data_IF_569486382190
#
_entry.id   IF_569486382190
#
_cell.length_a   1.000
_cell.length_b   1.000
_cell.length_c   1.000
_cell.angle_alpha   90.00
_cell.angle_beta   90.00
_cell.angle_gamma   90.00
#
_symmetry.space_group_name_H-M   'P 1'
#
loop_
_entity.id
_entity.type
_entity.pdbx_description
1 polymer ?
#
# COMPACT_ATOMS: atom_id res chain seq x y z
N UNK A 1 23.55 11.44 37.67
CA UNK A 1 22.14 10.82 37.33
C UNK A 1 22.79 10.63 35.67
N UNK A 2 22.04 8.90 35.74
CA UNK A 2 22.50 8.42 34.68
C UNK A 2 21.37 8.99 33.33
N UNK A 3 22.31 9.34 32.32
CA UNK A 3 21.41 9.70 30.95
C UNK A 3 20.73 8.93 31.01
N UNK A 4 19.38 8.74 30.78
CA UNK A 4 18.37 7.64 30.69
C UNK A 4 18.42 7.70 29.06
N UNK A 5 19.40 6.35 28.76
CA UNK A 5 19.20 6.08 27.26
C UNK A 5 17.38 5.78 26.43
N UNK A 6 17.60 7.03 25.65
CA UNK A 6 16.62 7.38 24.96
C UNK A 6 15.65 5.99 24.13
N UNK A 7 14.74 5.39 24.51
CA UNK A 7 13.82 4.00 23.95
C UNK A 7 13.77 4.86 22.75
N UNK A 8 13.17 3.53 22.01
CA UNK A 8 12.92 3.41 20.66
C UNK A 8 11.66 4.10 20.35
N UNK A 9 10.68 3.73 21.04
CA UNK A 9 9.66 4.21 21.59
C UNK A 9 8.95 5.64 21.57
N UNK A 10 10.15 6.50 22.23
CA UNK A 10 10.35 7.54 22.64
C UNK A 10 10.93 8.50 21.83
N UNK A 11 11.97 7.52 20.96
CA UNK A 11 12.20 8.52 19.62
C UNK A 11 11.36 8.33 18.35
N UNK A 12 10.75 7.60 18.30
CA UNK A 12 9.19 7.40 17.33
C UNK A 12 8.13 8.19 17.54
N UNK A 13 8.16 8.45 19.13
CA UNK A 13 7.08 9.70 19.81
C UNK A 13 7.78 10.48 18.90
N UNK A 14 8.78 11.06 19.54
CA UNK A 14 9.28 13.00 19.37
C UNK A 14 9.35 12.86 18.04
N UNK A 15 9.90 12.09 16.89
CA UNK A 15 10.01 12.17 15.45
C UNK A 15 8.43 12.62 14.90
N UNK A 16 7.59 12.07 15.04
CA UNK A 16 6.48 12.27 15.09
C UNK A 16 5.95 13.67 15.64
N UNK A 17 6.17 14.13 17.31
CA UNK A 17 5.85 15.90 17.32
C UNK A 17 6.86 16.70 16.97
N UNK A 18 8.24 16.37 16.52
CA UNK A 18 9.15 17.31 15.91
C UNK A 18 9.52 17.36 14.54
N UNK A 19 8.92 16.21 13.58
CA UNK A 19 9.12 16.37 12.25
C UNK A 19 7.82 17.58 11.39
N UNK A 20 8.52 18.63 11.06
CA UNK A 20 7.69 19.67 10.18
C UNK A 20 8.21 20.13 8.73
N UNK A 21 7.80 21.03 8.45
CA UNK A 21 7.93 21.32 6.79
C UNK A 21 9.39 21.71 6.60
N UNK A 22 10.13 22.58 7.65
CA UNK A 22 11.58 22.15 6.82
C UNK A 22 12.57 21.46 7.33
N UNK A 23 11.81 20.11 7.30
CA UNK A 23 12.54 18.40 7.07
C UNK A 23 11.76 18.11 5.80
N UNK A 24 11.55 18.69 4.93
CA UNK A 24 10.68 18.36 3.78
C UNK A 24 11.20 18.65 2.83
N UNK A 25 12.59 18.05 2.10
CA UNK A 25 13.01 18.73 0.79
C UNK A 25 12.28 19.19 -0.78
N UNK A 26 12.50 19.61 -1.82
CA UNK A 26 11.76 19.49 -2.56
C UNK A 26 11.21 18.26 -3.36
N UNK A 27 12.09 17.40 -3.29
CA UNK A 27 12.03 16.08 -3.60
C UNK A 27 10.80 15.57 -3.02
N UNK A 28 11.45 15.34 -1.99
CA UNK A 28 9.78 14.41 -1.02
C UNK A 28 8.18 15.23 -0.86
N UNK A 29 8.77 16.87 -1.64
CA UNK A 29 7.31 17.62 -1.40
C UNK A 29 6.99 17.01 -3.10
N UNK A 30 7.78 16.80 -4.05
CA UNK A 30 7.09 15.95 -5.09
C UNK A 30 6.73 14.68 -5.19
N UNK A 31 7.04 14.14 -4.40
CA UNK A 31 7.28 12.33 -3.83
C UNK A 31 5.75 12.36 -3.35
N UNK A 32 5.08 13.62 -2.31
CA UNK A 32 3.92 13.59 -1.78
C UNK A 32 2.44 13.88 -2.53
N UNK A 33 3.43 14.79 -3.91
CA UNK A 33 2.08 15.06 -4.62
C UNK A 33 1.58 14.01 -5.33
N UNK A 34 2.52 12.99 -5.91
CA UNK A 34 2.40 11.76 -6.51
C UNK A 34 2.07 10.72 -6.20
N UNK A 35 2.21 10.76 -4.58
CA UNK A 35 1.33 9.71 -3.74
C UNK A 35 0.05 9.85 -3.86
N UNK A 36 -0.20 11.40 -2.90
CA UNK A 36 -1.69 11.70 -3.06
C UNK A 36 -2.44 11.99 -3.93
N UNK A 37 -2.19 12.28 -5.37
CA UNK A 37 -2.44 11.88 -6.70
C UNK A 37 -3.14 10.43 -6.50
N UNK A 38 -1.95 9.24 -6.74
CA UNK A 38 -2.21 7.96 -7.38
C UNK A 38 -3.13 7.60 -6.24
N UNK A 39 -3.23 7.64 -4.49
CA UNK A 39 -3.90 6.77 -3.63
C UNK A 39 -5.33 7.80 -4.17
N UNK A 40 -5.66 8.64 -4.39
CA UNK A 40 -6.85 9.92 -4.98
C UNK A 40 -7.30 9.17 -5.61
N UNK A 41 -6.83 8.86 -6.73
CA UNK A 41 -7.23 8.30 -8.78
C UNK A 41 -7.93 6.80 -7.90
N UNK A 42 -6.91 5.88 -6.97
CA UNK A 42 -7.37 5.07 -6.45
C UNK A 42 -8.59 4.68 -5.89
N UNK A 43 -8.69 5.41 -4.90
CA UNK A 43 -10.24 5.77 -4.03
C UNK A 43 -11.37 5.84 -5.14
N UNK A 44 -10.51 7.18 -5.90
CA UNK A 44 -11.83 7.06 -6.82
C UNK A 44 -12.51 5.74 -7.76
N UNK A 45 -11.87 5.34 -8.13
CA UNK A 45 -11.66 4.25 -9.31
C UNK A 45 -12.31 3.10 -8.46
N UNK A 46 -11.76 3.02 -7.24
CA UNK A 46 -12.29 1.98 -6.49
C UNK A 46 -13.25 1.60 -6.01
N UNK A 47 -13.91 2.75 -5.51
CA UNK A 47 -15.28 3.56 -4.56
C UNK A 47 -16.32 2.50 -5.13
N UNK A 48 -17.04 2.34 -6.51
CA UNK A 48 -17.60 1.56 -6.94
C UNK A 48 -17.73 0.14 -7.08
N UNK A 49 -16.58 -0.84 -6.62
CA UNK A 49 -16.59 -1.71 -6.54
C UNK A 49 -17.12 -2.59 -5.76
N UNK A 50 -17.43 -4.60 -5.83
CA UNK A 50 -18.47 -4.79 -5.07
C UNK A 50 -17.86 -5.09 -3.31
N UNK A 51 -17.00 -4.94 -2.92
CA UNK A 51 -16.46 -4.81 -1.44
C UNK A 51 -16.08 -3.64 -1.05
N UNK A 52 -16.29 -2.30 -2.04
CA UNK A 52 -16.11 -0.99 -1.57
C UNK A 52 -17.71 -0.66 -0.89
N UNK A 53 -18.85 -1.03 -1.83
CA UNK A 53 -20.19 -1.05 -1.50
C UNK A 53 -20.56 -1.93 0.05
N UNK A 54 -19.92 -3.09 0.17
CA UNK A 54 -20.63 -4.29 1.18
C UNK A 54 -19.46 -2.98 2.90
N UNK A 55 -18.49 -2.41 2.17
CA UNK A 55 -17.97 -1.79 3.36
C UNK A 55 -18.36 -0.76 3.75
N UNK A 56 -18.86 0.20 3.07
CA UNK A 56 -19.70 1.23 2.96
C UNK A 56 -20.94 0.52 4.20
N UNK A 57 -21.27 -0.10 3.51
CA UNK A 57 -22.63 -0.95 3.66
C UNK A 57 -22.80 -1.05 5.45
N UNK A 58 -21.77 -1.61 5.52
CA UNK A 58 -21.15 -2.25 6.54
C UNK A 58 -21.21 -1.23 7.76
N UNK A 59 -19.94 -0.04 7.61
CA UNK A 59 -19.78 1.07 8.20
C UNK A 59 -20.83 2.11 8.73
N UNK A 60 -21.93 1.96 7.98
CA UNK A 60 -23.22 2.78 8.53
C UNK A 60 -22.81 4.05 9.20
N UNK A 61 -21.78 4.90 8.26
CA UNK A 61 -21.35 5.93 8.69
C UNK A 61 -22.22 7.21 9.73
N UNK A 62 -21.43 7.73 10.65
CA UNK A 62 -22.17 8.70 11.39
C UNK A 62 -21.95 9.85 10.95
N UNK A 63 -23.03 11.02 11.12
CA UNK A 63 -22.33 11.96 10.50
C UNK A 63 -21.44 12.93 11.07
N UNK A 64 -20.79 13.92 10.05
CA UNK A 64 -19.82 14.44 9.94
C UNK A 64 -19.27 15.35 9.17
N UNK A 65 -17.67 16.34 9.32
CA UNK A 65 -17.13 16.84 8.27
C UNK A 65 -16.44 16.35 7.01
N UNK A 66 -15.90 14.97 7.01
CA UNK A 66 -15.12 14.43 5.92
C UNK A 66 -15.75 13.36 5.32
N UNK A 67 -15.00 13.54 4.16
CA UNK A 67 -15.71 13.36 2.50
C UNK A 67 -15.74 12.05 2.53
N UNK A 68 -16.32 11.39 2.14
CA UNK A 68 -16.36 10.13 1.61
C UNK A 68 -15.88 10.09 -0.40
N UNK A 69 -14.94 9.66 -0.90
CA UNK A 69 -14.80 9.72 -1.94
C UNK A 69 -15.66 9.19 -2.86
N UNK A 70 -16.13 10.27 -4.12
CA UNK A 70 -17.10 9.80 -4.93
C UNK A 70 -18.60 9.56 -4.08
N UNK A 71 -18.72 9.62 -2.79
CA UNK A 71 -19.75 10.16 -2.38
C UNK A 71 -20.52 11.35 -2.25
N UNK A 72 -21.77 11.93 -2.28
CA UNK A 72 -22.53 13.15 -1.88
C UNK A 72 -22.66 13.11 -0.31
N UNK A 73 -22.58 12.85 0.55
CA UNK A 73 -22.21 13.07 2.02
C UNK A 73 -21.18 12.50 2.47
N UNK A 74 -21.22 13.28 4.14
CA UNK A 74 -19.83 13.46 4.66
C UNK A 74 -20.30 12.48 6.03
N UNK A 75 -18.60 12.13 6.54
CA UNK A 75 -19.27 11.45 7.48
C UNK A 75 -18.34 11.95 8.90
N UNK A 76 -18.03 10.79 10.34
CA UNK A 76 -17.23 11.29 11.14
C UNK A 76 -16.29 11.22 10.80
N UNK A 77 -14.63 11.51 11.02
CA UNK A 77 -13.58 11.18 10.17
C UNK A 77 -12.81 9.63 10.30
N UNK A 78 -12.99 9.46 11.83
CA UNK A 78 -13.03 7.61 11.74
C UNK A 78 -13.75 6.86 10.35
N UNK A 79 -14.53 7.63 10.30
CA UNK A 79 -15.49 6.27 9.34
C UNK A 79 -15.75 6.94 8.11
N UNK A 80 -15.01 7.78 7.53
CA UNK A 80 -14.96 8.68 6.29
C UNK A 80 -13.01 7.99 6.57
N UNK A 81 -12.31 8.07 6.83
CA UNK A 81 -11.19 7.55 7.20
C UNK A 81 -11.24 5.92 6.44
N UNK A 82 -12.10 5.59 7.42
CA UNK A 82 -11.90 4.16 6.97
C UNK A 82 -12.98 3.37 6.07
N UNK A 83 -13.41 3.79 5.18
CA UNK A 83 -14.40 3.69 4.16
C UNK A 83 -12.92 4.18 3.04
N UNK A 84 -13.00 5.03 2.84
CA UNK A 84 -11.94 5.88 1.98
C UNK A 84 -10.59 4.72 2.29
N UNK A 85 -9.88 4.48 2.88
CA UNK A 85 -8.61 3.32 3.06
C UNK A 85 -9.14 2.13 2.43
N UNK A 86 -9.96 1.75 2.57
CA UNK A 86 -10.90 0.47 1.93
C UNK A 86 -11.05 0.74 0.26
N UNK A 87 -11.43 1.63 -0.06
CA UNK A 87 -11.14 2.40 -1.51
C UNK A 87 -9.99 2.31 -2.13
N UNK A 88 -9.08 2.80 -1.18
CA UNK A 88 -7.41 2.97 -1.48
C UNK A 88 -6.57 2.14 -1.67
N UNK A 89 -6.98 0.84 -1.10
CA UNK A 89 -6.40 -0.60 -1.12
C UNK A 89 -7.61 -1.57 -1.49
N UNK A 90 -8.60 -1.01 -2.02
CA UNK A 90 -9.74 -1.81 -2.67
C UNK A 90 -9.23 -2.91 -4.00
N UNK A 91 -8.14 -2.97 -4.65
CA UNK A 91 -7.69 -3.24 -5.99
C UNK A 91 -6.29 -3.28 -6.53
N UNK A 92 -5.22 -3.65 -5.28
CA UNK A 92 -3.95 -4.31 -5.63
C UNK A 92 -3.38 -2.92 -6.34
N UNK A 93 -3.64 -1.66 -6.32
CA UNK A 93 -2.93 -1.04 -7.50
C UNK A 93 -2.25 0.20 -6.65
N UNK A 94 -2.11 -0.07 -5.04
CA UNK A 94 -1.44 1.36 -3.92
C UNK A 94 -0.19 1.46 -4.08
N UNK A 95 0.30 2.37 -3.66
CA UNK A 95 1.90 2.59 -3.45
C UNK A 95 2.28 1.44 -2.51
N UNK A 96 4.07 1.21 -2.35
CA UNK A 96 4.36 0.59 -1.59
C UNK A 96 5.88 0.75 -1.45
N UNK A 97 6.47 0.21 -0.45
CA UNK A 97 7.84 -0.21 0.00
C UNK A 97 8.47 -1.46 0.31
N UNK A 98 8.90 -2.25 -0.32
CA UNK A 98 8.83 -3.74 0.21
C UNK A 98 7.02 -4.11 0.69
N UNK A 99 6.87 -4.79 1.94
CA UNK A 99 5.81 -4.93 2.00
C UNK A 99 5.20 -3.92 2.50
N UNK A 100 5.49 -3.07 2.86
CA UNK A 100 4.12 -1.91 3.36
C UNK A 100 3.47 -0.99 2.42
N UNK A 101 2.54 -1.15 2.96
CA UNK A 101 1.33 0.02 2.14
C UNK A 101 0.61 1.18 2.38
N UNK A 102 1.47 2.16 2.57
CA UNK A 102 0.99 3.48 3.26
C UNK A 102 0.73 4.57 3.09
N UNK A 103 0.26 4.52 1.72
CA UNK A 103 -0.73 5.44 1.31
C UNK A 103 -1.83 4.99 1.13
N UNK A 104 -2.74 3.75 1.35
CA UNK A 104 -3.92 3.88 1.90
C UNK A 104 -4.57 3.90 2.93
N UNK A 105 -3.36 3.90 4.14
CA UNK A 105 -3.96 4.51 5.40
C UNK A 105 -3.77 5.88 5.98
N UNK A 106 -2.46 6.38 5.41
CA UNK A 106 -1.87 7.84 5.73
C UNK A 106 -3.31 8.83 4.84
N UNK A 107 -3.21 8.93 3.51
CA UNK A 107 -3.66 9.66 2.75
C UNK A 107 -5.28 9.77 3.12
N UNK A 108 -6.29 8.93 3.33
CA UNK A 108 -7.27 9.71 3.62
C UNK A 108 -7.54 9.52 5.40
N UNK A 109 -6.45 9.08 6.15
CA UNK A 109 -6.30 9.53 7.40
C UNK A 109 -6.28 11.22 7.75
N UNK A 110 -5.33 11.60 6.74
CA UNK A 110 -4.76 12.80 6.60
C UNK A 110 -6.05 13.95 6.50
N UNK A 111 -6.68 13.57 5.10
CA UNK A 111 -7.93 14.28 4.60
C UNK A 111 -8.77 14.30 5.66
N UNK A 112 -9.45 13.24 6.30
CA UNK A 112 -10.50 13.44 7.46
C UNK A 112 -10.71 13.63 8.27
N UNK A 113 -8.97 13.93 8.80
CA UNK A 113 -8.57 14.15 10.30
C UNK A 113 -8.55 15.85 10.19
N UNK A 114 -7.95 16.30 8.71
CA UNK A 114 -7.66 17.48 7.99
C UNK A 114 -8.95 18.38 8.24
N UNK A 115 -9.68 17.57 7.77
CA UNK A 115 -11.40 18.55 7.56
C UNK A 115 -11.74 18.85 8.28
N UNK A 116 -11.44 17.87 9.85
CA UNK A 116 -12.20 17.84 11.10
C UNK A 116 -11.74 19.02 11.82
N UNK A 117 -10.24 18.99 11.92
CA UNK A 117 -9.53 20.17 12.38
C UNK A 117 -9.55 21.49 12.13
N UNK A 118 -9.66 21.70 10.56
CA UNK A 118 -9.66 22.90 9.85
C UNK A 118 -8.54 23.14 9.26
N UNK A 119 -7.61 22.10 8.65
CA UNK A 119 -6.08 22.06 8.70
C UNK A 119 -5.83 22.79 7.19
N UNK A 120 -4.21 23.53 7.03
CA UNK A 120 -4.16 23.61 5.45
C UNK A 120 -3.49 22.79 4.97
N UNK A 121 -3.47 22.54 3.45
CA UNK A 121 -2.68 21.67 2.51
C UNK A 121 -1.34 21.16 3.63
N UNK A 122 -0.55 22.57 3.37
CA UNK A 122 0.50 22.07 4.27
C UNK A 122 0.72 21.86 5.65
N UNK A 123 -0.43 21.33 6.98
CA UNK A 123 -0.55 20.71 7.34
C UNK A 123 -0.87 19.45 7.60
N UNK A 124 -1.68 19.41 6.21
CA UNK A 124 -2.04 17.66 5.79
C UNK A 124 -0.71 17.24 5.30
N UNK A 125 0.18 18.03 4.72
CA UNK A 125 1.41 17.52 3.87
C UNK A 125 2.43 16.90 5.21
N UNK A 126 2.37 18.22 6.20
CA UNK A 126 3.82 17.71 7.12
C UNK A 126 3.00 16.06 8.00
N UNK A 127 1.53 15.97 8.37
CA UNK A 127 1.28 14.64 9.13
C UNK A 127 1.01 13.62 7.87
N UNK A 128 0.63 13.93 6.15
CA UNK A 128 1.20 13.01 5.59
C UNK A 128 2.80 12.56 5.70
N UNK A 129 3.67 12.87 5.78
CA UNK A 129 4.67 12.39 5.87
C UNK A 129 5.80 11.79 7.36
N UNK A 130 4.95 12.45 8.24
CA UNK A 130 5.04 11.93 9.49
C UNK A 130 4.43 10.64 9.83
N UNK A 131 3.44 10.46 9.33
CA UNK A 131 2.88 8.97 9.21
C UNK A 131 2.84 8.18 7.81
N UNK A 132 3.41 8.37 7.26
CA UNK A 132 4.46 7.42 6.20
C UNK A 132 5.64 7.25 6.44
N UNK A 133 6.58 8.12 7.38
CA UNK A 133 7.80 7.40 7.81
C UNK A 133 7.62 6.50 9.15
N UNK A 134 6.91 6.91 10.20
CA UNK A 134 6.33 6.15 11.28
C UNK A 134 6.39 4.80 10.91
N UNK A 135 5.24 4.60 9.82
CA UNK A 135 4.58 3.63 9.09
C UNK A 135 5.92 2.75 8.94
N UNK A 136 6.64 3.18 7.74
CA UNK A 136 7.34 2.55 6.61
C UNK A 136 8.49 2.13 7.88
N UNK A 137 9.36 3.16 8.48
CA UNK A 137 10.59 2.80 9.61
C UNK A 137 10.17 1.93 10.44
N UNK A 138 8.95 1.75 11.26
CA UNK A 138 8.43 0.61 12.01
C UNK A 138 8.62 -0.67 11.30
N UNK A 139 7.86 -0.44 10.11
CA UNK A 139 7.54 -1.84 9.24
C UNK A 139 9.32 -2.26 9.11
N UNK A 140 9.85 -1.46 8.29
CA UNK A 140 11.10 -2.23 7.93
C UNK A 140 12.10 -2.37 8.83
N UNK A 141 12.46 -1.93 9.98
CA UNK A 141 13.01 -3.23 11.07
C UNK A 141 12.25 -4.45 11.01
N UNK A 142 10.94 -4.68 10.99
CA UNK A 142 10.25 -5.88 11.19
C UNK A 142 10.34 -6.73 9.80
N UNK A 143 10.53 -6.55 8.50
CA UNK A 143 11.01 -6.75 7.26
C UNK A 143 11.24 -7.94 7.13
N UNK A 144 11.45 -9.03 5.98
CA UNK A 144 9.92 -9.41 6.00
C UNK A 144 9.40 -10.61 6.81
N UNK A 145 10.21 -10.46 8.16
CA UNK A 145 9.44 -11.67 8.80
C UNK A 145 8.11 -11.34 9.77
N UNK A 146 7.60 -9.76 9.59
CA UNK A 146 6.12 -9.51 9.76
C UNK A 146 5.44 -10.31 8.86
N UNK A 147 5.42 -10.36 7.83
CA UNK A 147 4.35 -11.02 6.65
C UNK A 147 4.86 -12.84 6.44
N UNK A 148 6.04 -12.99 6.96
CA UNK A 148 6.13 -14.65 6.82
C UNK A 148 6.19 -15.03 8.53
N UNK A 149 5.47 -14.38 9.40
CA UNK A 149 4.66 -15.03 10.41
C UNK A 149 3.10 -14.87 10.14
N UNK A 150 2.80 -14.42 8.74
CA UNK A 150 1.59 -14.68 8.55
C UNK A 150 0.38 -13.78 8.59
N UNK A 151 1.38 -12.28 9.23
CA UNK A 151 0.26 -11.27 9.82
C UNK A 151 0.31 -10.05 8.30
N UNK A 152 -0.46 -9.75 8.06
CA UNK A 152 -0.78 -8.66 6.88
C UNK A 152 -0.29 -7.15 7.36
N UNK A 153 0.86 -7.04 6.71
CA UNK A 153 1.76 -5.72 7.04
C UNK A 153 0.61 -4.05 7.57
N UNK A 154 -0.51 -3.79 6.37
CA UNK A 154 -1.10 -2.93 6.47
C UNK A 154 -2.36 -3.40 7.19
N UNK A 155 -2.53 -4.18 7.91
CA UNK A 155 -3.38 -4.35 9.25
C UNK A 155 -3.01 -3.92 10.31
N UNK A 156 -1.75 -3.98 10.67
CA UNK A 156 -0.74 -3.87 11.89
C UNK A 156 0.42 -2.76 11.55
N UNK A 157 0.60 -2.38 10.72
CA UNK A 157 1.70 -1.23 10.58
C UNK A 157 0.69 0.18 10.38
N UNK A 158 -0.56 -0.20 9.66
CA UNK A 158 -1.34 0.86 9.49
C UNK A 158 -2.05 1.96 10.56
N UNK A 159 -2.35 0.92 11.84
CA UNK A 159 -2.50 1.05 13.11
C UNK A 159 -1.41 2.19 13.86
N UNK A 160 -0.46 2.51 13.19
CA UNK A 160 0.89 3.18 13.97
C UNK A 160 0.72 4.33 12.79
N UNK A 161 0.58 4.00 11.68
CA UNK A 161 0.62 4.98 10.39
C UNK A 161 -0.32 6.32 10.96
N UNK A 162 -1.94 5.69 10.52
CA UNK A 162 -3.17 6.32 11.44
C UNK A 162 -3.00 6.83 12.13
N UNK A 163 -2.49 6.53 13.50
CA UNK A 163 -2.30 7.53 14.72
C UNK A 163 -1.07 8.59 15.14
N UNK A 164 -0.22 8.12 14.25
CA UNK A 164 1.04 8.95 13.97
C UNK A 164 0.40 10.04 13.09
N UNK A 165 -0.78 10.25 11.89
CA UNK A 165 -1.16 11.17 10.90
C UNK A 165 -2.02 12.11 12.06
N UNK A 166 -2.90 11.50 12.55
CA UNK A 166 -3.98 11.50 13.71
C UNK A 166 -3.24 12.63 14.54
N UNK A 167 -2.20 11.78 15.43
CA UNK A 167 -1.93 12.51 16.36
C UNK A 167 -0.88 13.84 16.11
N UNK A 168 -0.61 14.19 15.06
CA UNK A 168 -0.18 15.06 14.22
C UNK A 168 -0.99 16.56 14.33
N UNK A 169 -1.97 15.96 13.47
CA UNK A 169 -2.57 17.09 12.98
C UNK A 169 -4.03 17.56 14.52
N UNK A 170 -3.94 17.00 15.48
CA UNK A 170 -4.65 16.92 16.83
C UNK A 170 -3.46 17.90 17.77
N UNK A 171 -2.12 17.78 17.19
CA UNK A 171 -1.47 18.75 17.68
C UNK A 171 -0.51 17.68 19.18
N UNK A 172 -0.79 16.63 19.33
CA UNK A 172 -0.45 16.25 20.88
C UNK A 172 0.71 15.87 21.07
N UNK A 173 1.26 15.96 22.30
CA UNK A 173 2.73 15.93 22.56
C UNK A 173 3.10 14.95 22.32
N UNK A 174 4.57 14.78 22.88
CA UNK A 174 5.11 13.47 22.89
C UNK A 174 4.86 12.66 23.83
N UNK A 175 4.37 12.75 25.09
CA UNK A 175 3.90 11.60 26.27
C UNK A 175 2.36 11.26 25.50
N UNK A 176 1.53 12.15 24.90
CA UNK A 176 -0.03 11.45 24.22
C UNK A 176 0.49 10.41 22.86
N UNK A 177 1.17 11.39 22.12
CA UNK A 177 1.78 10.66 20.74
C UNK A 177 2.11 9.47 21.33
N UNK A 178 3.33 9.14 22.41
CA UNK A 178 3.87 7.72 22.65
C UNK A 178 2.46 7.01 23.28
N UNK A 179 1.63 7.44 24.23
CA UNK A 179 0.33 6.52 24.50
C UNK A 179 -0.61 6.04 23.09
N UNK A 180 -0.60 7.32 22.38
CA UNK A 180 -1.34 6.66 21.08
C UNK A 180 -0.76 5.59 20.35
N UNK A 181 0.53 5.52 19.98
CA UNK A 181 0.89 4.53 19.32
C UNK A 181 0.98 3.05 19.69
N UNK A 182 1.31 3.37 21.58
CA UNK A 182 1.35 2.55 22.25
C UNK A 182 -0.13 1.62 22.36
N UNK A 183 -1.32 2.45 22.26
CA UNK A 183 -2.95 1.81 22.19
C UNK A 183 -2.80 1.39 20.59
N UNK A 184 -2.09 1.85 19.54
CA UNK A 184 -2.50 1.40 18.24
C UNK A 184 -2.32 -0.48 18.01
N UNK A 185 -1.10 -0.55 19.08
CA UNK A 185 -0.70 -1.89 19.17
C UNK A 185 -1.45 -3.07 19.34
N UNK A 186 -2.48 -2.54 20.08
CA UNK A 186 -4.02 -3.26 20.70
C UNK A 186 -4.76 -3.54 19.95
N UNK A 187 -4.48 -2.88 18.92
CA UNK A 187 -5.46 -2.92 17.55
C UNK A 187 -5.00 -3.94 16.57
N UNK A 188 -3.74 -4.04 16.68
CA UNK A 188 -2.75 -4.72 15.35
C UNK A 188 -3.62 -5.79 15.21
N UNK A 189 -4.06 -6.22 14.12
CA UNK A 189 -4.70 -7.69 13.91
C UNK A 189 -4.64 -8.07 12.02
N UNK A 190 -5.49 -9.24 11.99
CA UNK A 190 -5.33 -9.48 10.60
C UNK A 190 -4.38 -10.63 10.00
N UNK A 191 -4.56 -11.24 9.38
CA UNK A 191 -4.23 -12.35 9.04
C UNK A 191 -4.12 -12.49 7.01
N UNK A 192 -2.84 -12.97 6.47
CA UNK A 192 -2.57 -13.37 5.23
C UNK A 192 -3.33 -14.55 4.74
N UNK A 193 -4.09 -15.00 5.16
CA UNK A 193 -4.68 -16.58 4.96
C UNK A 193 -5.53 -16.28 3.91
N UNK A 194 -5.75 -14.76 3.87
CA UNK A 194 -7.17 -14.63 2.43
C UNK A 194 -6.44 -14.64 1.32
N UNK A 195 -5.14 -14.71 1.27
CA UNK A 195 -3.83 -15.58 -0.03
C UNK A 195 -4.11 -16.46 -0.78
N UNK A 196 -4.37 -17.51 0.20
CA UNK A 196 -4.67 -19.26 0.08
C UNK A 196 -5.68 -19.13 -0.21
N UNK A 197 -6.71 -19.43 0.68
CA UNK A 197 -7.84 -19.94 0.74
C UNK A 197 -9.00 -18.63 0.20
N UNK A 198 -8.63 -17.39 -0.43
CA UNK A 198 -9.74 -17.01 -0.70
C UNK A 198 -10.00 -15.51 0.25
N UNK A 199 -11.10 -14.91 -0.25
CA UNK A 199 -12.09 -14.05 0.68
C UNK A 199 -11.60 -12.20 0.29
N UNK A 200 -12.60 -11.91 0.90
CA UNK A 200 -12.46 -10.27 0.05
C UNK A 200 -12.03 -9.56 1.52
N UNK A 201 -11.58 -9.97 2.70
CA UNK A 201 -11.20 -9.56 4.04
C UNK A 201 -9.81 -8.18 3.72
N UNK A 202 -9.19 -8.67 3.10
CA UNK A 202 -8.07 -8.12 2.61
C UNK A 202 -8.47 -6.53 1.96
N UNK A 203 -9.54 -6.49 1.52
CA UNK A 203 -10.27 -5.01 0.75
C UNK A 203 -10.79 -4.16 2.25
N UNK A 204 -10.81 -4.83 3.36
CA UNK A 204 -11.29 -3.83 4.30
C UNK A 204 -10.45 -3.56 5.54
N UNK A 205 -8.56 -4.56 5.66
CA UNK A 205 -7.66 -4.36 6.26
C UNK A 205 -7.33 -2.92 6.88
N UNK A 206 -6.99 -2.10 5.62
CA UNK A 206 -6.71 -0.84 5.45
C UNK A 206 -7.18 0.20 6.46
N UNK A 207 -8.89 0.02 6.19
CA UNK A 207 -9.62 0.46 6.67
C UNK A 207 -9.94 0.31 8.36
N UNK A 208 -10.04 -0.87 8.77
CA UNK A 208 -9.85 -1.61 9.84
C UNK A 208 -8.59 -0.37 10.68
N UNK A 209 -7.46 -1.01 10.36
CA UNK A 209 -6.56 -0.27 11.14
C UNK A 209 -6.54 1.24 11.01
N UNK A 210 -7.11 1.83 9.88
CA UNK A 210 -7.11 3.44 10.12
C UNK A 210 -7.86 3.95 11.14
N UNK A 211 -9.44 3.38 10.89
CA UNK A 211 -10.34 3.56 12.55
C UNK A 211 -9.31 3.49 13.36
N UNK A 212 -9.04 2.36 13.78
CA UNK A 212 -8.32 2.11 15.13
C UNK A 212 -7.31 2.59 15.73
N UNK A 213 -6.40 3.22 14.79
CA UNK A 213 -5.26 4.24 14.75
C UNK A 213 -5.68 5.69 15.21
N UNK A 214 -6.81 6.06 14.51
CA UNK A 214 -7.91 7.38 15.10
C UNK A 214 -8.16 7.15 16.04
N UNK A 215 -9.13 6.35 16.74
CA UNK A 215 -9.29 6.02 18.02
C UNK A 215 -8.52 5.59 19.36
N UNK A 216 -7.48 5.03 18.95
CA UNK A 216 -6.23 4.97 19.98
C UNK A 216 -5.36 6.74 20.34
N UNK A 217 -6.22 7.62 19.18
CA UNK A 217 -5.46 9.06 19.09
C UNK A 217 -6.89 9.47 20.55
N UNK A 218 -7.51 9.58 19.95
CA UNK A 218 -8.99 9.62 20.83
C UNK A 218 -9.01 9.08 22.00
N UNK A 219 -8.65 7.70 22.46
CA UNK A 219 -8.33 7.20 23.39
C UNK A 219 -7.39 8.07 24.61
N UNK A 220 -6.05 8.13 23.87
CA UNK A 220 -4.92 8.94 24.65
C UNK A 220 -5.27 10.52 24.71
N UNK A 221 -6.06 11.07 24.05
CA UNK A 221 -6.64 12.48 24.21
C UNK A 221 -7.66 12.39 25.71
N UNK A 222 -8.52 10.97 25.71
CA UNK A 222 -9.47 10.91 26.95
C UNK A 222 -8.44 10.26 27.95
N UNK A 223 -6.88 10.36 27.99
CA UNK A 223 -6.00 10.17 28.98
C UNK A 223 -5.84 8.94 29.58
N UNK A 224 -6.41 7.45 28.66
CA UNK A 224 -5.96 6.51 28.42
C UNK A 224 -4.10 6.10 28.04
N UNK A 225 -3.52 5.30 29.11
CA UNK A 225 -2.35 5.23 28.85
C UNK A 225 -1.54 3.93 28.26
N UNK A 226 -0.45 3.79 27.27
CA UNK A 226 -0.35 2.30 27.40
C UNK A 226 0.86 2.02 27.49
N UNK A 227 1.57 0.80 26.73
CA UNK A 227 2.43 0.29 27.43
C UNK A 227 4.09 0.92 26.90
N UNK A 228 4.78 1.61 27.79
CA UNK A 228 6.16 2.13 27.41
C UNK A 228 6.92 1.51 26.24
N UNK A 229 7.31 0.34 26.46
CA UNK A 229 7.83 -0.62 25.88
C UNK A 229 7.26 -1.48 24.68
N UNK A 230 6.03 -0.74 23.64
CA UNK A 230 4.98 -1.12 23.13
C UNK A 230 6.07 -1.88 21.43
N UNK A 231 6.79 -1.09 21.33
CA UNK A 231 7.96 -2.22 20.14
C UNK A 231 8.69 -3.05 20.67
N UNK A 232 9.63 -3.05 21.55
CA UNK A 232 10.93 -3.65 21.78
C UNK A 232 10.97 -4.33 22.88
N UNK A 233 9.55 -4.27 24.14
CA UNK A 233 9.56 -4.86 25.13
C UNK A 233 8.99 -6.28 24.98
N UNK A 234 9.18 -7.39 25.77
CA UNK A 234 9.52 -8.99 25.94
C UNK A 234 7.89 -9.40 25.32
N UNK A 235 6.84 -8.35 25.39
CA UNK A 235 5.13 -8.76 25.00
C UNK A 235 4.75 -7.29 23.83
N UNK A 236 6.52 -6.78 23.15
CA UNK A 236 5.61 -5.72 22.34
C UNK A 236 5.86 -6.15 20.69
N UNK A 237 5.56 -5.60 20.12
CA UNK A 237 5.42 -5.57 18.15
C UNK A 237 6.06 -6.81 18.17
N UNK A 238 7.71 -6.49 17.95
CA UNK A 238 8.67 -7.15 17.25
C UNK A 238 8.76 -8.27 18.09
N UNK A 239 8.86 -8.57 19.16
CA UNK A 239 8.89 -10.41 19.93
C UNK A 239 7.49 -11.29 19.66
N UNK A 240 6.55 -10.61 19.25
CA UNK A 240 4.90 -11.12 20.12
C UNK A 240 4.65 -11.70 18.06
N UNK A 241 4.68 -10.98 17.54
CA UNK A 241 4.29 -11.04 15.92
C UNK A 241 5.35 -11.08 14.81
N UNK A 242 6.36 -10.37 15.42
CA UNK A 242 7.49 -10.77 14.35
C UNK A 242 8.53 -11.63 14.67
N UNK A 243 8.69 -12.37 16.01
CA UNK A 243 9.44 -12.96 16.76
C UNK A 243 10.99 -12.79 16.39
N UNK A 244 11.35 -11.63 16.39
CA UNK A 244 12.95 -11.15 16.97
C UNK A 244 12.90 -9.83 17.37
N UNK A 245 14.47 -9.98 17.80
CA UNK A 245 14.87 -8.33 18.82
C UNK A 245 15.62 -7.35 17.25
N UNK A 246 15.08 -5.91 18.21
CA UNK A 246 15.55 -4.66 17.41
C UNK A 246 16.55 -4.00 18.51
N UNK A 247 17.83 -3.84 17.87
CA UNK A 247 18.91 -3.51 18.84
C UNK A 247 18.38 -2.01 18.82
N UNK A 248 19.89 -1.43 19.42
CA UNK A 248 19.85 0.34 19.94
C UNK A 248 20.05 1.26 18.44
N UNK A 249 20.59 0.65 17.40
CA UNK A 249 20.99 0.77 16.04
C UNK A 249 20.01 1.68 15.34
N UNK A 250 18.27 0.97 15.71
CA UNK A 250 17.18 1.66 15.21
C UNK A 250 17.08 2.58 15.51
N UNK A 251 17.61 3.31 16.56
CA UNK A 251 17.37 4.88 17.03
C UNK A 251 17.50 6.06 16.30
N UNK A 252 18.48 5.23 15.43
CA UNK A 252 19.00 6.33 14.06
C UNK A 252 17.95 6.06 12.94
N UNK A 253 17.34 5.28 12.50
CA UNK A 253 16.23 5.66 11.74
C UNK A 253 14.95 6.68 12.24
N UNK A 254 15.30 6.95 13.50
CA UNK A 254 14.11 8.17 13.71
C UNK A 254 14.50 8.99 13.86
N UNK A 255 15.84 9.91 13.54
CA UNK A 255 15.88 10.74 14.18
C UNK A 255 15.76 11.66 12.69
N UNK A 256 15.34 13.29 12.95
CA UNK A 256 15.30 14.14 11.77
C UNK A 256 15.97 14.34 10.50
N UNK A 257 17.59 14.12 10.48
CA UNK A 257 17.98 14.12 9.63
C UNK A 257 18.67 12.67 8.91
N UNK A 258 17.64 11.79 9.21
CA UNK A 258 18.09 10.60 8.62
C UNK A 258 17.30 10.63 7.16
N UNK A 259 17.22 10.09 6.24
CA UNK A 259 17.13 9.79 4.70
C UNK A 259 15.49 9.69 4.61
N UNK A 260 14.39 9.98 4.01
CA UNK A 260 13.15 10.03 3.87
C UNK A 260 12.87 8.94 3.44
N UNK A 261 12.14 8.17 4.31
CA UNK A 261 11.39 6.80 3.24
C UNK A 261 10.37 6.96 2.18
N UNK A 262 9.60 8.22 2.56
CA UNK A 262 8.84 8.22 1.47
C UNK A 262 9.51 8.51 -0.53
N UNK A 263 10.87 8.69 -0.05
CA UNK A 263 11.36 8.70 -1.33
C UNK A 263 11.76 7.00 -2.08
N UNK A 264 11.36 6.20 -1.20
CA UNK A 264 11.50 4.45 -1.14
C UNK A 264 10.31 4.45 -1.47
N UNK A 265 9.04 5.07 -1.82
CA UNK A 265 8.14 4.55 -2.53
C UNK A 265 7.63 3.99 -4.00
N UNK A 266 7.21 3.36 -4.08
CA UNK A 266 6.82 2.31 -5.53
C UNK A 266 5.71 2.47 -6.46
N UNK A 267 5.10 3.17 -6.70
CA UNK A 267 4.30 3.23 -7.38
C UNK A 267 3.66 1.32 -8.64
N UNK A 268 2.54 1.08 -8.18
CA UNK A 268 2.18 -0.34 -9.11
C UNK A 268 1.73 0.01 -10.30
N UNK A 269 2.55 -0.52 -11.17
CA UNK A 269 2.03 -0.21 -12.63
C UNK A 269 1.07 -1.45 -13.33
N UNK A 270 0.56 -2.30 -12.32
CA UNK A 270 -0.37 -3.50 -12.85
C UNK A 270 -1.40 -3.98 -11.53
N UNK A 271 -2.54 -4.28 -11.38
CA UNK A 271 -3.46 -4.33 -10.32
C UNK A 271 -2.89 -5.40 -9.76
N UNK A 272 -1.93 -6.00 -9.51
CA UNK A 272 -1.85 -7.18 -8.92
C UNK A 272 -0.61 -7.19 -7.67
N UNK A 273 -0.03 -7.76 -6.90
CA UNK A 273 0.94 -8.28 -5.92
C UNK A 273 2.23 -7.83 -6.40
N UNK A 274 2.71 -6.73 -5.72
CA UNK A 274 4.16 -5.84 -6.40
C UNK A 274 5.07 -6.96 -7.04
N UNK A 275 5.51 -8.17 -5.94
CA UNK A 275 6.25 -9.76 -6.65
C UNK A 275 6.28 -9.78 -7.73
N UNK A 276 5.09 -9.69 -8.36
CA UNK A 276 4.61 -10.20 -9.70
C UNK A 276 5.33 -9.23 -10.63
N UNK A 277 5.45 -7.89 -10.76
CA UNK A 277 5.75 -7.00 -11.04
C UNK A 277 6.97 -6.94 -12.79
N UNK A 278 7.83 -7.39 -12.09
CA UNK A 278 9.35 -7.42 -12.82
C UNK A 278 8.78 -8.67 -13.29
N UNK A 279 8.11 -9.85 -13.34
CA UNK A 279 7.79 -11.35 -13.76
C UNK A 279 6.64 -10.58 -14.88
N UNK A 280 6.03 -9.80 -15.35
CA UNK A 280 4.91 -9.47 -15.75
C UNK A 280 5.50 -8.81 -17.13
N UNK A 281 6.86 -7.79 -16.59
CA UNK A 281 7.42 -7.24 -17.62
C UNK A 281 8.67 -8.22 -18.39
N UNK A 282 9.31 -9.10 -17.84
CA UNK A 282 10.02 -10.03 -17.87
C UNK A 282 9.08 -11.18 -19.62
N UNK A 283 7.52 -11.15 -18.94
CA UNK A 283 6.72 -12.10 -20.03
C UNK A 283 6.76 -11.14 -21.28
N UNK A 284 6.20 -9.47 -21.15
CA UNK A 284 5.79 -8.75 -21.92
C UNK A 284 7.03 -8.83 -23.05
N UNK A 285 8.44 -8.40 -22.72
CA UNK A 285 9.98 -9.27 -24.01
C UNK A 285 9.56 -10.04 -25.01
N UNK A 286 8.48 -11.02 -24.83
CA UNK A 286 8.71 -12.09 -25.52
C UNK A 286 7.26 -12.74 -26.13
N UNK A 287 6.71 -11.72 -25.76
CA UNK A 287 5.25 -11.64 -26.53
C UNK A 287 5.14 -12.24 -28.31
N UNK A 288 6.00 -11.63 -29.01
CA UNK A 288 5.84 -12.20 -30.32
C UNK A 288 6.30 -13.59 -30.64
N UNK A 289 6.98 -14.44 -29.75
CA UNK A 289 6.68 -15.68 -29.47
C UNK A 289 6.19 -16.67 -28.43
N UNK A 290 5.07 -15.88 -28.07
CA UNK A 290 4.36 -16.20 -27.11
C UNK A 290 3.53 -17.81 -27.21
N UNK A 291 2.98 -17.85 -28.10
CA UNK A 291 2.63 -19.20 -29.22
C UNK A 291 3.46 -20.15 -29.29
N UNK A 292 4.61 -19.98 -29.56
CA UNK A 292 5.80 -21.13 -29.23
C UNK A 292 6.69 -21.39 -28.09
N UNK A 293 6.11 -20.56 -26.83
CA UNK A 293 7.05 -21.05 -25.67
C UNK A 293 6.10 -22.55 -24.86
N UNK A 294 7.01 -23.37 -24.63
CA UNK A 294 6.88 -24.84 -24.49
C UNK A 294 7.23 -25.30 -22.81
N UNK A 295 7.67 -23.89 -22.21
CA UNK A 295 7.97 -24.34 -20.81
C UNK A 295 8.59 -22.68 -20.23
N UNK A 296 8.53 -22.08 -19.44
CA UNK A 296 8.86 -21.09 -18.15
C UNK A 296 9.62 -21.75 -16.91
N UNK A 297 10.94 -21.36 -16.58
CA UNK A 297 11.15 -21.57 -15.40
C UNK A 297 11.31 -20.14 -14.58
N UNK A 298 10.49 -19.61 -13.75
CA UNK A 298 11.16 -18.77 -12.88
C UNK A 298 11.32 -18.74 -11.44
N UNK A 299 12.29 -18.62 -11.59
CA UNK A 299 13.23 -18.03 -9.57
C UNK A 299 12.88 -16.78 -9.26
N UNK A 300 12.02 -17.63 -7.94
CA UNK A 300 11.22 -16.70 -7.23
C UNK A 300 12.04 -16.70 -5.67
N UNK A 301 12.03 -14.98 -5.18
CA UNK A 301 12.58 -15.47 -3.42
C UNK A 301 11.46 -15.66 -2.98
N UNK A 302 11.90 -16.13 -1.49
CA UNK A 302 11.36 -16.72 -0.37
C UNK A 302 9.62 -15.80 0.09
N UNK A 303 10.11 -13.87 0.03
CA UNK A 303 8.82 -13.38 0.56
C UNK A 303 7.79 -13.58 -0.99
N UNK A 304 8.04 -13.92 -2.51
CA UNK A 304 7.00 -14.37 -3.15
C UNK A 304 6.69 -15.41 -3.17
N UNK A 305 7.26 -16.54 -2.55
CA UNK A 305 6.77 -17.84 -2.04
C UNK A 305 5.59 -17.37 -1.12
N UNK A 306 5.64 -16.92 -0.03
CA UNK A 306 4.95 -17.06 0.95
C UNK A 306 3.16 -16.38 0.04
N UNK A 307 3.00 -15.59 -0.48
CA UNK A 307 1.98 -14.66 -1.04
C UNK A 307 1.54 -15.49 -2.28
N UNK A 308 2.10 -15.25 -3.21
CA UNK A 308 1.86 -15.60 -5.06
C UNK A 308 2.80 -16.68 -5.68
N UNK A 309 3.44 -17.58 -5.23
CA UNK A 309 4.14 -18.51 -5.49
C UNK A 309 4.23 -19.84 -4.90
N UNK A 310 4.13 -21.10 -4.43
CA UNK A 310 3.86 -22.12 -4.49
C UNK A 310 2.89 -22.56 -3.24
N UNK A 311 3.02 -21.92 -2.38
CA UNK A 311 2.60 -21.76 -1.31
C UNK A 311 0.94 -21.63 -1.56
N UNK A 312 0.37 -20.62 -2.48
CA UNK A 312 -1.02 -20.24 -2.62
C UNK A 312 -1.48 -21.67 -3.54
N UNK A 313 -2.88 -22.13 -2.88
CA UNK A 313 -3.46 -22.60 -3.40
C UNK A 313 -3.91 -22.22 -4.76
N UNK A 314 -4.47 -21.69 -5.32
CA UNK A 314 -4.50 -21.26 -6.64
C UNK A 314 -4.25 -20.90 -7.69
N UNK A 315 -3.11 -20.31 -7.65
CA UNK A 315 -2.11 -19.73 -8.65
C UNK A 315 -1.87 -20.21 -10.06
N UNK A 316 -2.48 -21.79 -10.01
CA UNK A 316 -2.43 -22.27 -11.55
C UNK A 316 -4.81 -22.49 -11.64
N UNK A 317 -5.76 -21.72 -11.37
CA UNK A 317 -6.84 -21.81 -11.03
C UNK A 317 -7.52 -20.98 -10.44
N UNK A 318 -7.13 -19.68 -10.74
CA UNK A 318 -7.96 -18.36 -10.13
C UNK A 318 -9.07 -18.40 -10.32
N UNK A 319 -10.19 -18.25 -9.82
CA UNK A 319 -11.46 -18.25 -9.67
C UNK A 319 -12.33 -17.09 -9.38
N UNK A 320 -11.54 -16.07 -8.43
CA UNK A 320 -12.33 -14.56 -8.47
C UNK A 320 -11.25 -13.80 -8.38
N UNK A 321 -11.18 -12.61 -8.03
CA UNK A 321 -10.56 -11.22 -8.55
C UNK A 321 -9.36 -11.71 -7.63
N UNK A 322 -9.00 -12.26 -5.93
CA UNK A 322 -8.24 -11.97 -5.51
C UNK A 322 -6.96 -13.30 -5.66
N UNK A 323 -7.49 -14.60 -6.37
CA UNK A 323 -6.73 -15.53 -6.79
C UNK A 323 -6.22 -14.87 -7.92
N UNK A 324 -6.56 -14.21 -8.90
CA UNK A 324 -6.48 -13.61 -10.15
C UNK A 324 -4.75 -12.87 -9.80
N UNK A 325 -4.73 -11.96 -8.66
CA UNK A 325 -4.30 -10.91 -8.11
C UNK A 325 -2.80 -11.26 -7.51
N UNK A 326 -3.20 -12.20 -7.38
CA UNK A 326 -2.39 -13.41 -6.20
C UNK A 326 -1.84 -14.76 -7.41
N UNK A 327 -2.02 -14.81 -8.72
CA UNK A 327 -1.52 -15.92 -9.61
C UNK A 327 -0.27 -14.87 -10.21
N UNK A 328 1.20 -15.33 -9.45
CA UNK A 328 1.89 -14.91 -10.28
C UNK A 328 1.73 -15.86 -11.95
N UNK A 329 1.52 -16.78 -12.19
CA UNK A 329 1.60 -17.69 -13.16
C UNK A 329 0.41 -17.00 -14.67
N UNK A 330 -0.58 -16.72 -14.10
CA UNK A 330 -1.78 -16.20 -14.78
C UNK A 330 -1.62 -14.93 -14.91
N UNK A 331 -0.61 -13.76 -14.53
CA UNK A 331 0.09 -12.45 -14.55
C UNK A 331 0.99 -12.45 -15.79
N UNK A 332 2.06 -13.46 -15.55
CA UNK A 332 2.85 -13.90 -16.84
C UNK A 332 2.33 -14.02 -17.73
N UNK A 333 1.36 -14.87 -17.69
CA UNK A 333 0.74 -15.46 -18.62
C UNK A 333 -0.19 -13.91 -20.00
N UNK A 334 -0.96 -13.03 -18.96
CA UNK A 334 -1.69 -12.21 -19.92
C UNK A 334 -0.45 -11.18 -20.61
N UNK A 335 0.67 -11.28 -19.62
CA UNK A 335 1.60 -10.29 -19.86
C UNK A 335 1.96 -11.18 -21.35
N UNK A 336 2.33 -12.15 -21.54
CA UNK A 336 2.76 -12.59 -23.02
C UNK A 336 1.90 -12.55 -24.16
N UNK A 337 0.69 -12.79 -23.81
CA UNK A 337 -0.21 -12.55 -24.79
C UNK A 337 -0.86 -11.26 -24.79
N UNK A 338 0.11 -10.15 -24.45
CA UNK A 338 -0.70 -8.79 -24.88
C UNK A 338 -2.14 -8.59 -24.22
N UNK A 339 -2.58 -9.49 -23.58
CA UNK A 339 -3.90 -9.14 -22.88
C UNK A 339 -3.95 -7.80 -21.91
N UNK A 340 -2.92 -7.60 -21.03
CA UNK A 340 -2.61 -6.57 -20.24
C UNK A 340 -2.71 -7.34 -18.71
N UNK A 341 -2.44 -6.24 -17.80
CA UNK A 341 -2.56 -6.25 -16.64
C UNK A 341 -2.89 -5.47 -15.16
N UNK A 342 -3.30 -4.46 -16.07
CA UNK A 342 -3.80 -2.95 -15.15
C UNK A 342 -5.57 -3.39 -14.97
N UNK A 343 -5.79 -1.76 -14.82
CA UNK A 343 -7.24 -1.74 -13.93
C UNK A 343 -8.29 -2.23 -15.19
N UNK A 344 -8.08 -1.97 -15.98
CA UNK A 344 -9.38 -2.38 -17.01
C UNK A 344 -9.18 -4.03 -16.95
N UNK A 345 -7.88 -4.61 -17.64
CA UNK A 345 -7.84 -6.22 -17.34
C UNK A 345 -8.53 -6.55 -16.54
N UNK A 346 -8.55 -6.16 -15.37
CA UNK A 346 -8.66 -7.03 -13.96
C UNK A 346 -10.31 -6.26 -13.89
N UNK A 347 -11.11 -5.31 -14.16
CA UNK A 347 -12.73 -5.21 -14.25
C UNK A 347 -13.06 -5.68 -15.33
N UNK A 348 -12.27 -6.25 -16.81
CA UNK A 348 -13.21 -7.24 -17.47
C UNK A 348 -12.86 -8.68 -16.81
N UNK A 349 -12.08 -9.10 -16.19
CA UNK A 349 -12.68 -10.20 -15.48
C UNK A 349 -13.50 -10.11 -14.58
N UNK A 350 -13.85 -9.34 -13.34
CA UNK A 350 -14.57 -9.03 -12.97
C UNK A 350 -16.07 -9.24 -13.58
N UNK A 351 -15.93 -8.38 -14.81
CA UNK A 351 -17.16 -8.51 -15.49
C UNK A 351 -17.70 -10.15 -16.63
N UNK A 352 -16.64 -10.68 -16.60
CA UNK A 352 -16.75 -11.68 -16.92
C UNK A 352 -16.23 -12.32 -18.68
N UNK A 353 -15.48 -10.96 -18.83
CA UNK A 353 -15.31 -10.36 -20.15
C UNK A 353 -14.03 -11.36 -20.53
N UNK A 354 -13.22 -11.30 -19.64
CA UNK A 354 -11.90 -11.99 -19.63
C UNK A 354 -11.89 -13.19 -18.77
N UNK A 355 -11.80 -14.43 -20.33
CA UNK A 355 -11.71 -15.96 -20.00
C UNK A 355 -10.50 -16.44 -19.42
N UNK A 356 -10.67 -17.05 -18.05
CA UNK A 356 -9.56 -17.93 -17.39
C UNK A 356 -9.77 -18.96 -17.21
N UNK A 357 -10.66 -19.85 -17.61
CA UNK A 357 -11.48 -21.59 -18.07
C UNK A 357 -9.81 -22.16 -18.26
N UNK A 358 -9.75 -23.14 -17.58
CA UNK A 358 -8.47 -23.92 -17.93
C UNK A 358 -8.33 -24.48 -19.19
N UNK A 359 -9.30 -24.35 -20.13
CA UNK A 359 -8.75 -24.23 -21.78
C UNK A 359 -8.83 -23.00 -22.36
N UNK A 360 -8.70 -22.22 -21.67
CA UNK A 360 -8.18 -20.59 -22.30
C UNK A 360 -6.73 -20.56 -22.38
N UNK A 361 -6.41 -19.13 -23.12
CA UNK A 361 -5.35 -19.62 -24.06
C UNK A 361 -3.93 -18.97 -22.39
N UNK A 362 -5.25 -18.14 -22.04
CA UNK A 362 -4.08 -17.87 -20.76
C UNK A 362 -3.69 -19.08 -19.80
N UNK A 363 -4.28 -19.55 -19.53
CA UNK A 363 -4.10 -20.85 -18.30
C UNK A 363 -3.28 -21.87 -19.47
N UNK A 364 -3.47 -22.47 -20.49
CA UNK A 364 -3.19 -22.94 -21.22
C UNK A 364 -1.24 -22.57 -20.92
N UNK A 365 -1.48 -21.20 -20.99
CA UNK A 365 0.60 -20.42 -20.70
C UNK A 365 0.89 -20.64 -19.36
N UNK A 366 -0.20 -20.14 -18.33
CA UNK A 366 0.41 -20.33 -17.20
C UNK A 366 0.47 -21.67 -16.18
N UNK A 367 0.45 -23.05 -16.76
CA UNK A 367 0.38 -24.22 -17.29
C UNK A 367 1.71 -24.39 -17.28
N UNK A 368 2.64 -23.75 -18.02
CA UNK A 368 3.90 -24.26 -18.64
C UNK A 368 4.78 -23.55 -17.40
N UNK A 369 4.17 -22.51 -16.86
CA UNK A 369 5.08 -22.27 -16.18
C UNK A 369 5.50 -22.63 -14.70
N UNK A 370 6.94 -22.86 -14.32
CA UNK A 370 7.30 -23.76 -12.95
C UNK A 370 7.51 -22.43 -11.99
N UNK A 371 7.59 -22.58 -11.03
CA UNK A 371 7.87 -21.66 -10.00
C UNK A 371 8.98 -22.57 -9.07
N UNK A 372 10.12 -21.54 -9.14
CA UNK A 372 11.26 -22.22 -8.39
C UNK A 372 11.88 -21.19 -6.73
N UNK A 373 11.91 -21.68 -5.39
CA UNK A 373 12.62 -20.70 -4.71
C UNK A 373 13.76 -20.59 -4.54
N UNK A 374 14.50 -19.07 -5.23
CA UNK A 374 16.35 -19.13 -4.45
C UNK A 374 16.54 -18.26 -3.65
N UNK A 375 17.14 -19.01 -2.70
CA UNK A 375 17.56 -18.62 -1.33
C UNK A 375 19.07 -17.62 -2.07
N UNK A 376 19.84 -17.92 -3.28
CA UNK A 376 20.27 -17.28 -3.75
C UNK A 376 19.99 -15.39 -4.26
N UNK A 377 18.24 -15.65 -4.50
CA UNK A 377 18.08 -14.10 -5.00
C UNK A 377 17.61 -13.24 -3.61
N UNK A 378 17.36 -13.84 -2.38
CA UNK A 378 17.30 -13.15 -1.24
C UNK A 378 18.02 -12.62 -0.35
N UNK A 379 19.27 -13.53 -0.44
CA UNK A 379 20.36 -12.99 -0.12
C UNK A 379 21.56 -11.74 -0.64
N UNK A 380 21.12 -11.75 -1.99
CA UNK A 380 21.55 -10.44 -3.47
C UNK A 380 20.76 -8.87 -3.43
N UNK A 381 18.99 -9.49 -3.15
CA UNK A 381 18.22 -8.26 -3.63
C UNK A 381 17.59 -8.41 -2.08
N UNK A 382 17.42 -7.20 -1.90
CA UNK A 382 16.52 -6.87 -0.36
C UNK A 382 15.16 -6.56 -0.78
N UNK A 383 14.97 -6.67 -2.85
CA UNK A 383 13.91 -6.16 -3.16
C UNK A 383 13.59 -6.80 -4.08
N UNK A 384 11.87 -6.73 -5.15
CA UNK A 384 11.80 -7.49 -6.22
C UNK A 384 12.36 -7.36 -6.93
N UNK A 385 12.64 -8.87 -7.89
CA UNK A 385 13.48 -9.00 -8.83
C UNK A 385 12.80 -10.39 -9.72
N UNK A 386 13.12 -10.48 -11.12
CA UNK A 386 12.54 -11.29 -11.73
C UNK A 386 14.00 -12.04 -12.11
N UNK A 387 14.04 -13.29 -12.45
CA UNK A 387 14.55 -14.30 -12.69
C UNK A 387 13.99 -15.74 -13.52
N UNK A 388 14.19 -15.48 -15.11
CA UNK A 388 13.52 -16.11 -15.73
C UNK A 388 13.78 -16.59 -16.73
N UNK A 389 13.83 -18.38 -17.22
CA UNK A 389 14.10 -18.88 -18.12
C UNK A 389 13.27 -19.44 -19.22
N UNK A 390 13.15 -19.05 -20.50
CA UNK A 390 11.93 -19.09 -21.56
C UNK A 390 12.46 -20.14 -22.59
N UNK A 391 11.84 -21.08 -22.89
CA UNK A 391 12.21 -21.87 -23.61
C UNK A 391 11.05 -22.28 -24.67
N UNK A 392 11.55 -22.53 -26.17
CA UNK A 392 10.40 -22.45 -27.36
C UNK A 392 10.45 -23.37 -27.85
N UNK A 393 9.42 -24.00 -28.85
CA UNK A 393 9.35 -25.39 -29.78
C UNK A 393 10.44 -25.70 -30.88
N UNK A 394 11.28 -24.81 -30.94
CA UNK A 394 12.53 -25.37 -32.41
C UNK A 394 13.39 -25.25 -31.17
N UNK A 395 13.54 -25.34 -29.87
CA UNK A 395 14.56 -26.04 -28.91
C UNK A 395 15.25 -24.89 -28.27
N UNK A 396 14.85 -23.30 -29.02
CA UNK A 396 16.48 -22.78 -28.63
C UNK A 396 15.12 -22.38 -26.92
N UNK A 397 16.23 -21.31 -26.31
CA UNK A 397 16.07 -20.62 -24.91
C UNK A 397 16.60 -19.15 -24.38
N UNK A 398 16.19 -18.27 -24.48
CA UNK A 398 16.46 -17.45 -23.64
C UNK A 398 16.40 -16.85 -21.97
N UNK A 399 17.40 -16.41 -21.38
CA UNK A 399 17.03 -15.57 -19.72
C UNK A 399 17.23 -14.38 -19.86
N UNK A 400 16.25 -14.00 -18.94
CA UNK A 400 16.04 -12.70 -19.13
C UNK A 400 15.72 -12.27 -17.18
N UNK A 401 16.58 -11.34 -16.89
CA UNK A 401 16.86 -11.22 -15.70
C UNK A 401 16.24 -9.90 -15.69
N UNK A 402 15.47 -9.31 -14.86
CA UNK A 402 14.99 -8.31 -14.53
C UNK A 402 15.11 -7.43 -12.97
N UNK A 403 16.18 -6.12 -12.50
CA UNK A 403 16.11 -6.23 -11.19
C UNK A 403 15.08 -5.34 -10.49
N UNK A 404 14.25 -4.51 -11.13
CA UNK A 404 13.46 -3.67 -10.49
C UNK A 404 12.20 -3.33 -11.74
N UNK A 405 11.07 -3.55 -11.27
CA UNK A 405 10.11 -3.03 -12.12
C UNK A 405 9.42 -1.25 -12.24
N UNK A 406 9.04 -0.77 -13.68
CA UNK A 406 8.45 0.31 -13.65
C UNK A 406 7.27 1.05 -12.40
N UNK A 407 7.65 1.96 -12.08
CA UNK A 407 7.02 2.76 -11.27
C UNK A 407 8.34 2.60 -9.88
N UNK A 408 8.70 1.70 -10.04
CA UNK A 408 10.16 1.75 -8.48
C UNK A 408 11.17 2.87 -8.57
N UNK A 409 11.73 3.25 -7.16
CA UNK A 409 12.52 4.60 -7.39
C UNK A 409 13.78 5.20 -8.28
N UNK A 410 14.58 3.61 -8.74
CA UNK A 410 14.96 3.73 -10.06
C UNK A 410 14.57 3.59 -11.01
N UNK A 411 13.11 3.18 -11.64
CA UNK A 411 12.61 3.19 -13.07
C UNK A 411 11.06 4.00 -13.00
N UNK A 412 10.99 4.69 -11.98
CA UNK A 412 10.11 5.73 -11.94
C UNK A 412 8.93 5.81 -13.36
N UNK A 413 7.79 6.18 -13.28
CA UNK A 413 6.89 6.04 -14.08
C UNK A 413 7.55 7.74 -14.92
N UNK A 414 7.40 7.60 -16.18
CA UNK A 414 7.49 8.92 -17.26
C UNK A 414 6.20 9.11 -16.40
N UNK A 415 6.09 10.89 -16.53
CA UNK A 415 4.61 11.68 -16.47
C UNK A 415 3.57 11.28 -17.49
N UNK A 416 3.45 10.91 -18.66
CA UNK A 416 2.79 10.23 -19.39
C UNK A 416 2.24 8.93 -18.76
N UNK A 417 2.94 8.01 -18.35
CA UNK A 417 2.24 6.59 -17.82
C UNK A 417 1.42 7.05 -16.53
N UNK A 418 2.36 7.71 -15.75
CA UNK A 418 1.45 8.17 -14.79
C UNK A 418 0.21 9.04 -14.98
N UNK A 419 -0.16 10.18 -15.93
CA UNK A 419 -1.10 10.59 -16.28
C UNK A 419 -2.21 9.28 -16.95
N UNK A 420 -1.51 8.59 -17.55
CA UNK A 420 -2.59 7.40 -18.05
C UNK A 420 -3.21 6.63 -16.84
N UNK A 421 -2.54 6.43 -15.83
CA UNK A 421 -2.93 5.50 -14.79
C UNK A 421 -4.18 6.68 -13.90
N UNK A 422 -3.64 7.96 -13.68
CA UNK A 422 -4.82 8.69 -13.16
C UNK A 422 -6.31 8.71 -13.76
N UNK A 423 -5.87 8.81 -15.36
CA UNK A 423 -7.02 8.67 -16.33
C UNK A 423 -7.89 7.44 -16.18
N UNK A 424 -7.03 6.55 -15.99
CA UNK A 424 -7.54 5.32 -16.39
C UNK A 424 -8.46 4.68 -15.03
N UNK A 425 -7.89 5.77 -13.62
CA UNK A 425 -8.69 5.49 -12.08
C UNK A 425 -10.12 6.13 -11.92
N UNK A 426 -9.94 7.46 -12.89
CA UNK A 426 -11.29 8.58 -12.46
C UNK A 426 -12.27 8.77 -13.45
N UNK A 427 -11.86 8.43 -14.99
CA UNK A 427 -12.57 8.70 -15.90
C UNK A 427 -14.21 8.00 -16.32
N UNK A 428 -14.51 6.78 -15.18
CA UNK A 428 -15.88 6.22 -15.07
C UNK A 428 -16.42 6.77 -13.75
N UNK A 429 -15.95 7.67 -13.21
CA UNK A 429 -16.26 7.65 -11.57
C UNK A 429 -16.72 9.24 -11.30
N UNK A 430 -15.59 10.17 -12.04
CA UNK A 430 -16.10 11.56 -11.79
C UNK A 430 -16.04 12.32 -13.38
N UNK A 431 -16.43 13.61 -13.92
CA UNK A 431 -15.90 14.21 -14.84
C UNK A 431 -14.34 14.39 -15.25
N UNK A 432 -14.22 14.24 -16.25
CA UNK A 432 -12.61 14.80 -16.47
C UNK A 432 -12.05 15.86 -15.79
N UNK A 433 -13.13 17.40 -16.42
CA UNK A 433 -12.73 18.49 -16.12
C UNK A 433 -12.33 18.84 -14.90
N UNK A 434 -13.47 17.76 -13.36
CA UNK A 434 -13.15 17.68 -12.26
C UNK A 434 -12.07 16.92 -11.54
N UNK A 435 -11.92 15.79 -12.22
CA UNK A 435 -10.49 15.27 -11.88
C UNK A 435 -9.18 15.98 -12.04
N UNK A 436 -9.21 16.36 -13.31
CA UNK A 436 -7.79 17.31 -13.53
C UNK A 436 -8.01 18.83 -12.71
N UNK A 437 -9.36 19.47 -12.50
CA UNK A 437 -8.86 19.86 -11.27
C UNK A 437 -8.38 19.63 -10.29
N UNK A 438 -8.83 18.76 -9.51
CA UNK A 438 -8.11 18.15 -8.15
C UNK A 438 -6.85 17.46 -8.49
N UNK A 439 -6.34 17.14 -9.19
CA UNK A 439 -5.11 17.25 -9.79
C UNK A 439 -4.35 18.18 -9.47
N UNK A 440 -4.56 19.27 -10.67
CA UNK A 440 -3.84 20.41 -10.62
C UNK A 440 -3.79 21.13 -9.42
N UNK A 441 -4.80 21.63 -8.52
CA UNK A 441 -4.48 21.86 -7.05
C UNK A 441 -3.61 21.08 -6.33
N UNK A 442 -3.67 19.90 -6.02
CA UNK A 442 -2.36 19.13 -5.28
C UNK A 442 -1.17 19.36 -6.26
N UNK A 443 -0.83 19.79 -7.57
CA UNK A 443 0.40 20.21 -8.04
C UNK A 443 0.58 21.43 -7.78
N UNK A 444 -0.35 22.80 -7.80
CA UNK A 444 -0.26 23.50 -7.28
C UNK A 444 0.18 24.05 -6.04
N UNK A 445 -0.31 22.73 -4.87
CA UNK A 445 0.05 23.58 -3.69
C UNK A 445 0.35 24.48 -2.73
N UNK A 446 -0.76 25.32 -2.61
CA UNK A 446 -0.84 26.54 -1.85
C UNK A 446 -1.22 25.88 -0.30
N UNK A 447 0.23 26.78 -0.01
CA UNK A 447 0.55 25.87 1.70
C UNK A 447 -0.99 26.70 2.45
N UNK A 448 -1.30 27.70 2.74
CA UNK A 448 -2.26 27.81 3.20
C UNK A 448 -3.78 27.46 2.68
N UNK A 449 -3.53 27.41 2.11
CA UNK A 449 -5.27 26.31 1.18
C UNK A 449 -6.07 25.56 2.60
N UNK A 450 -7.23 25.58 2.64
CA UNK A 450 -8.15 24.98 3.59
C UNK A 450 -7.98 23.42 2.31
N UNK A 451 -8.00 22.61 3.21
CA UNK A 451 -7.94 21.13 3.17
C UNK A 451 -9.28 20.62 2.44
N UNK A 452 -10.43 21.72 2.98
CA UNK A 452 -11.46 21.28 2.26
C UNK A 452 -11.86 21.81 0.91
N UNK A 453 -10.80 22.45 0.25
CA UNK A 453 -11.03 22.59 -1.19
C UNK A 453 -10.82 21.66 -2.16
N UNK A 454 -9.50 21.46 -1.90
CA UNK A 454 -9.16 19.72 -2.38
C UNK A 454 -10.18 18.63 -2.11
N UNK A 455 -11.06 18.22 -0.81
CA UNK A 455 -11.66 17.53 -0.79
C UNK A 455 -13.39 17.79 -1.35
N UNK A 456 -13.74 18.88 -1.35
CA UNK A 456 -14.92 19.10 -2.36
C UNK A 456 -14.88 18.80 -3.70
N UNK A 457 -13.46 18.38 -4.57
CA UNK A 457 -13.37 17.42 -5.87
C UNK A 457 -13.46 16.32 -5.60
N UNK A 458 -13.43 15.73 -4.50
CA UNK A 458 -13.56 14.53 -4.35
C UNK A 458 -14.84 13.63 -4.33
N UNK A 459 -15.95 14.68 -4.01
CA UNK A 459 -17.37 14.13 -4.01
C UNK A 459 -17.77 14.39 -5.61
N UNK A 460 -18.79 13.59 -5.07
CA UNK A 460 -19.78 13.57 -6.79
C UNK A 460 -20.68 15.17 -6.57
N UNK A 461 -20.67 15.59 -7.37
CA UNK A 461 -21.29 16.62 -7.61
C UNK A 461 -23.34 16.04 -8.23
#
# INVERSE_FOLDING_TARGET
>A
MADKIQTLEEAVARFVVDFDSRHINDDARGDVKRLVKDQLAIQIGASQLPWSRQVRKFRNPRPGMAAIVAETFKAAPADAAYINAAYGHGFEYDDFAGNAHPGCCVVPTAFAIGEEVGATLEEVTVALLAGYETYVRIGRLGSPDLLNAGWQPHSVLANFGAAATAAKLYGLNAEQTLNSLAIALSHASGTTEYASTGGSIKRAHAGLAVRNGIESVELALAGVTGPRRFLTGDRGLYRTFIRKTVGLEALEDFTLDAPLQIQQMSFKAYCCCAANHAYIETMAQVRDRAQDIVGVDARIQTMTDAIVGTRNAHIYAPRNIEELQYSLPAQMALSALSMGNGYQTHRDFLEGKLDLSPESGVMRLAQKIRLTVSPELDAKYRFFVADVDVRYRDGRSEHIFQERATGSPTRPFSASQFATKLSELTSDVLPESQANALFDLIDRHQPDMPIREVTALLQRG
#
